data_IF_779958998931
#
_entry.id   IF_779958998931
#
_cell.length_a   1.000
_cell.length_b   1.000
_cell.length_c   1.000
_cell.angle_alpha   90.00
_cell.angle_beta   90.00
_cell.angle_gamma   90.00
#
_symmetry.space_group_name_H-M   'P 1'
#
loop_
_entity.id
_entity.type
_entity.pdbx_description
1 polymer ?
#
# COMPACT_ATOMS: atom_id res chain seq x y z
N UNK A 1 -5.55 -12.33 -4.71
CA UNK A 1 -4.46 -12.07 -3.47
C UNK A 1 -4.06 -10.97 -3.39
N UNK A 2 -4.14 -10.48 -1.60
CA UNK A 2 -3.81 -8.50 -1.81
C UNK A 2 -2.63 -9.05 -0.58
N UNK A 3 -1.83 -7.79 -1.29
CA UNK A 3 -0.86 -7.58 -0.60
C UNK A 3 -0.87 -6.20 1.21
N UNK A 4 -0.19 -6.04 1.35
CA UNK A 4 -0.12 -5.32 2.66
C UNK A 4 -1.98 -5.02 3.45
N UNK A 5 -1.99 -4.85 4.87
CA UNK A 5 -2.99 -5.30 5.76
C UNK A 5 -3.25 -3.74 6.18
N UNK A 6 -3.05 -2.93 5.65
CA UNK A 6 -3.48 -1.40 5.79
C UNK A 6 -4.89 -1.39 6.19
N UNK A 7 -5.62 -0.56 6.23
CA UNK A 7 -7.27 -0.51 6.24
C UNK A 7 -7.83 -0.26 5.02
N UNK A 8 -7.36 0.11 3.77
CA UNK A 8 -7.33 -0.55 2.15
C UNK A 8 -7.63 -1.56 1.75
N UNK A 9 -6.65 -2.26 2.49
CA UNK A 9 -6.23 -4.00 1.58
C UNK A 9 -7.37 -4.97 2.70
N UNK A 10 -7.92 -4.70 3.98
CA UNK A 10 -8.79 -5.31 4.42
C UNK A 10 -10.07 -4.86 4.12
N UNK A 11 -10.57 -3.59 4.11
CA UNK A 11 -11.41 -2.82 3.13
C UNK A 11 -11.86 -4.00 1.64
N UNK A 12 -10.84 -3.85 1.47
CA UNK A 12 -10.87 -4.23 -0.23
C UNK A 12 -11.14 -6.38 -0.48
N UNK A 13 -10.31 -6.50 0.88
CA UNK A 13 -10.44 -7.89 0.99
C UNK A 13 -12.13 -8.40 1.21
N UNK A 14 -12.70 -7.77 1.95
CA UNK A 14 -13.97 -7.82 2.40
C UNK A 14 -15.02 -7.44 0.78
N UNK A 15 -14.92 -6.34 0.35
CA UNK A 15 -15.54 -5.88 -0.64
C UNK A 15 -15.30 -7.07 -1.30
N UNK A 16 -14.57 -7.28 -2.48
CA UNK A 16 -14.13 -8.48 -3.29
C UNK A 16 -14.92 -9.67 -2.48
N UNK A 17 -14.56 -10.06 -1.56
CA UNK A 17 -15.37 -11.56 -1.13
C UNK A 17 -17.02 -11.18 -1.07
N UNK A 18 -17.41 -10.23 -1.28
CA UNK A 18 -18.62 -10.02 -1.22
C UNK A 18 -19.13 -9.65 -2.67
N UNK A 19 -18.23 -8.91 -3.38
CA UNK A 19 -18.70 -9.35 -4.89
C UNK A 19 -18.64 -11.07 -5.60
N UNK A 20 -18.24 -11.54 -4.40
CA UNK A 20 -17.98 -12.99 -5.40
C UNK A 20 -16.83 -13.35 -5.35
N UNK A 21 -15.60 -12.60 -5.40
CA UNK A 21 -14.45 -13.21 -5.06
C UNK A 21 -14.08 -14.20 -4.35
N UNK A 22 -12.91 -14.93 -4.98
CA UNK A 22 -12.42 -15.70 -3.40
C UNK A 22 -11.17 -15.48 -3.27
N UNK A 23 -11.30 -14.65 -1.85
CA UNK A 23 -9.79 -14.03 -1.46
C UNK A 23 -9.17 -15.25 -0.95
N UNK A 24 -7.97 -15.15 -0.92
CA UNK A 24 -6.95 -16.62 -0.67
C UNK A 24 -6.39 -16.11 0.41
N UNK A 25 -5.87 -15.11 0.35
CA UNK A 25 -4.66 -14.55 1.49
C UNK A 25 -4.58 -13.31 1.57
N UNK A 26 -4.94 -12.33 2.63
CA UNK A 26 -3.72 -11.06 2.92
C UNK A 26 -2.45 -11.49 3.05
N UNK A 27 -1.20 -10.76 2.83
CA UNK A 27 0.38 -10.97 3.36
C UNK A 27 0.75 -9.81 3.61
N UNK A 28 1.27 -9.40 4.86
CA UNK A 28 1.47 -8.51 5.58
C UNK A 28 3.05 -8.72 5.64
N UNK A 29 3.88 -7.63 5.33
CA UNK A 29 5.33 -7.62 5.42
C UNK A 29 5.39 -7.54 6.77
N UNK A 30 5.17 -6.79 7.66
CA UNK A 30 5.32 -6.63 9.17
C UNK A 30 5.15 -7.78 9.59
N UNK A 31 5.18 -7.72 11.17
CA UNK A 31 4.80 -8.83 12.03
C UNK A 31 3.19 -8.28 12.69
N UNK A 32 3.01 -7.43 12.32
CA UNK A 32 1.48 -6.83 12.70
C UNK A 32 0.39 -6.21 11.74
N UNK A 33 -0.80 -6.29 11.64
CA UNK A 33 -1.51 -5.14 10.72
C UNK A 33 -1.18 -3.75 10.89
N UNK A 34 -1.20 -2.97 10.30
CA UNK A 34 -1.18 -1.50 10.20
C UNK A 34 -3.17 -1.22 10.10
N UNK A 35 -3.73 -2.20 9.84
CA UNK A 35 -5.02 -1.67 10.13
C UNK A 35 -5.62 -1.71 11.26
N UNK A 36 -7.03 -1.04 11.65
CA UNK A 36 -7.61 -1.18 12.50
C UNK A 36 -7.93 -2.71 13.13
N UNK A 37 -8.00 -2.67 13.96
CA UNK A 37 -8.35 -4.33 14.86
C UNK A 37 -9.99 -4.54 14.39
N UNK A 38 -10.68 -3.55 14.63
CA UNK A 38 -12.51 -3.45 13.85
C UNK A 38 -12.10 -3.95 12.44
N UNK A 39 -11.60 -3.88 11.54
CA UNK A 39 -11.28 -3.57 10.25
C UNK A 39 -10.50 -5.44 9.70
N UNK A 40 -9.61 -5.76 10.63
CA UNK A 40 -9.33 -7.50 10.90
C UNK A 40 -10.50 -8.09 10.68
N UNK A 41 -11.13 -7.89 12.59
CA UNK A 41 -12.36 -8.69 12.56
C UNK A 41 -13.54 -8.61 11.16
N UNK A 42 -14.08 -7.23 10.84
CA UNK A 42 -14.94 -7.61 9.76
C UNK A 42 -14.80 -7.49 8.41
N UNK A 43 -13.36 -7.91 8.70
CA UNK A 43 -12.68 -7.82 6.62
C UNK A 43 -11.95 -8.74 6.69
N UNK A 44 -11.45 -9.56 7.80
CA UNK A 44 -10.79 -11.61 7.39
C UNK A 44 -11.31 -12.02 8.23
N UNK A 45 -11.69 -11.88 9.42
CA UNK A 45 -12.24 -13.27 10.51
C UNK A 45 -13.57 -13.47 10.11
N UNK A 46 -14.45 -12.70 10.24
CA UNK A 46 -15.57 -12.83 9.37
C UNK A 46 -15.72 -13.70 8.25
N UNK A 47 -14.77 -13.44 7.04
CA UNK A 47 -14.74 -14.12 6.16
C UNK A 47 -13.93 -15.30 6.11
N UNK A 48 -13.35 -15.44 7.20
CA UNK A 48 -12.26 -16.81 6.84
C UNK A 48 -11.16 -16.80 6.34
N UNK A 49 -10.84 -15.02 5.87
CA UNK A 49 -9.79 -14.75 4.93
C UNK A 49 -8.79 -15.29 5.81
N UNK A 50 -7.31 -15.64 5.71
CA UNK A 50 -6.23 -15.82 6.33
C UNK A 50 -5.38 -14.45 6.01
N UNK A 51 -4.47 -14.06 7.34
CA UNK A 51 -3.88 -13.05 7.31
C UNK A 51 -2.44 -13.81 7.33
N UNK A 52 -1.76 -13.63 6.97
CA UNK A 52 0.01 -13.73 7.19
C UNK A 52 0.72 -12.96 7.09
N UNK A 53 1.29 -12.71 8.43
CA UNK A 53 2.22 -11.92 9.03
C UNK A 53 3.35 -12.08 8.55
N UNK A 54 4.23 -11.24 8.30
CA UNK A 54 5.95 -11.35 7.67
C UNK A 54 6.35 -11.56 6.89
N UNK A 55 5.61 -11.93 5.71
CA UNK A 55 5.41 -12.65 4.32
C UNK A 55 5.18 -11.80 3.79
N UNK A 56 6.42 -11.68 2.31
CA UNK A 56 5.94 -11.16 0.97
C UNK A 56 6.07 -11.96 -0.06
N UNK A 57 5.50 -11.44 -1.11
CA UNK A 57 5.37 -11.65 -2.21
C UNK A 57 7.35 -12.00 -3.32
N UNK A 58 7.58 -12.87 -3.30
CA UNK A 58 8.95 -13.10 -3.78
C UNK A 58 8.96 -13.32 -5.66
N UNK A 59 8.33 -13.69 -5.83
CA UNK A 59 7.61 -14.11 -7.40
C UNK A 59 5.96 -14.17 -7.51
N UNK A 60 5.56 -13.77 -8.81
CA UNK A 60 4.70 -13.72 -9.95
C UNK A 60 4.84 -14.33 -10.66
N UNK A 61 3.85 -15.41 -11.28
CA UNK A 61 3.64 -16.70 -12.15
C UNK A 61 2.69 -16.47 -12.74
N UNK A 62 3.23 -16.19 -14.44
CA UNK A 62 2.19 -15.96 -15.25
C UNK A 62 2.47 -14.77 -16.47
N UNK A 63 2.63 -14.92 -17.53
CA UNK A 63 3.10 -13.84 -18.72
C UNK A 63 1.55 -12.87 -19.01
N UNK A 64 0.84 -13.11 -19.62
CA UNK A 64 -0.57 -12.54 -20.01
C UNK A 64 -1.28 -11.99 -19.02
N UNK A 65 -1.66 -12.89 -18.05
CA UNK A 65 -2.74 -13.38 -16.56
C UNK A 65 -1.70 -14.22 -15.60
N UNK A 66 -1.97 -13.14 -14.59
CA UNK A 66 -1.35 -13.60 -13.14
C UNK A 66 -2.36 -15.17 -13.15
N UNK A 67 -1.19 -16.47 -12.85
CA UNK A 67 -1.54 -17.62 -12.82
C UNK A 67 -1.03 -17.74 -10.88
N UNK A 68 -0.51 -16.93 -10.05
CA UNK A 68 -0.18 -17.45 -9.15
C UNK A 68 1.53 -16.78 -8.67
N UNK A 69 0.97 -16.54 -7.20
CA UNK A 69 2.66 -15.42 -6.59
C UNK A 69 2.68 -16.70 -5.48
N UNK A 70 4.48 -16.80 -5.48
CA UNK A 70 4.88 -17.09 -4.58
C UNK A 70 5.32 -16.43 -3.33
N UNK A 71 5.09 -17.12 -2.41
CA UNK A 71 5.13 -16.28 -1.02
C UNK A 71 6.25 -16.73 0.02
N UNK A 72 7.10 -15.86 0.67
CA UNK A 72 8.10 -16.54 1.30
C UNK A 72 7.87 -15.64 2.88
N UNK A 73 7.98 -16.12 3.84
CA UNK A 73 8.26 -15.30 5.21
C UNK A 73 9.89 -14.36 5.29
N UNK A 74 9.60 -13.38 5.98
CA UNK A 74 11.29 -12.28 6.22
C UNK A 74 11.40 -12.64 7.24
N UNK A 75 12.90 -12.68 7.81
CA UNK A 75 13.61 -12.08 8.66
C UNK A 75 13.27 -10.72 9.84
N UNK A 76 14.30 -10.74 10.57
CA UNK A 76 13.73 -9.27 11.16
C UNK A 76 14.73 -7.85 10.40
N UNK A 77 14.97 -8.23 9.12
CA UNK A 77 15.94 -7.54 8.37
C UNK A 77 14.81 -7.07 7.21
N UNK A 78 13.74 -7.93 7.11
CA UNK A 78 12.84 -8.26 6.31
C UNK A 78 12.61 -8.45 4.64
N UNK A 79 14.23 -9.63 5.34
CA UNK A 79 14.53 -10.31 3.68
C UNK A 79 14.12 -11.44 3.57
N UNK A 80 13.57 -12.53 2.13
CA UNK A 80 12.91 -13.08 2.33
C UNK A 80 13.68 -14.29 2.89
N UNK A 81 13.17 -15.72 3.71
CA UNK A 81 13.43 -16.84 4.04
C UNK A 81 13.27 -17.77 2.82
N UNK A 82 13.86 -18.46 2.01
CA UNK A 82 13.45 -19.13 1.03
C UNK A 82 13.19 -20.60 1.23
N UNK A 83 13.46 -20.87 2.36
CA UNK A 83 13.23 -22.16 3.02
C UNK A 83 11.32 -22.12 3.49
N UNK A 84 10.72 -21.01 3.35
CA UNK A 84 9.67 -20.76 4.00
C UNK A 84 8.78 -20.82 2.44
N UNK A 85 9.19 -20.86 1.07
CA UNK A 85 8.62 -20.28 -0.06
C UNK A 85 6.96 -21.38 -0.17
N UNK A 86 6.30 -20.66 -0.36
CA UNK A 86 4.69 -21.44 -0.55
C UNK A 86 3.71 -20.39 -1.97
N UNK A 87 3.22 -21.48 -2.71
CA UNK A 87 3.20 -21.26 -4.22
C UNK A 87 1.35 -20.98 -3.59
N UNK A 88 0.63 -19.72 -4.10
CA UNK A 88 -0.53 -19.42 -3.94
C UNK A 88 -1.06 -19.20 -5.50
N UNK A 89 -1.41 -20.12 -5.66
CA UNK A 89 -2.96 -19.64 -6.89
C UNK A 89 -3.73 -18.64 -6.85
N UNK A 90 -3.45 -17.95 -7.71
CA UNK A 90 -4.90 -16.81 -7.85
C UNK A 90 -4.61 -16.06 -9.17
N UNK A 91 -5.47 -15.47 -9.95
CA UNK A 91 -5.53 -14.79 -11.30
C UNK A 91 -5.30 -13.12 -10.98
N UNK A 92 -5.29 -13.37 -9.78
CA UNK A 92 -5.28 -11.57 -9.94
C UNK A 92 -4.31 -11.15 -8.27
N UNK A 93 -3.44 -9.37 -8.17
CA UNK A 93 -2.89 -9.41 -7.30
C UNK A 93 -3.50 -8.39 -6.66
N UNK A 94 -3.69 -7.66 -5.67
CA UNK A 94 -3.83 -5.98 -5.50
C UNK A 94 -2.43 -5.82 -4.46
N UNK A 95 -2.17 -4.85 -4.71
CA UNK A 95 -1.06 -4.27 -4.14
C UNK A 95 -2.14 -3.19 -2.87
N UNK A 96 -1.74 -2.93 -1.88
CA UNK A 96 -2.23 -2.38 -0.72
C UNK A 96 -0.94 -1.83 -0.01
N UNK A 97 0.16 -1.42 -0.44
CA UNK A 97 1.67 -1.00 0.05
C UNK A 97 1.79 0.19 0.30
N UNK A 98 0.96 0.97 0.43
CA UNK A 98 1.12 2.17 0.70
C UNK A 98 0.92 3.33 -0.19
N UNK A 99 0.54 4.69 -0.36
CA UNK A 99 0.90 5.56 -1.48
C UNK A 99 1.98 6.49 -2.02
N UNK A 100 2.75 6.37 -2.94
CA UNK A 100 3.35 7.75 -2.97
C UNK A 100 3.23 9.06 -3.64
N UNK A 101 3.75 9.88 -3.33
CA UNK A 101 3.28 11.04 -3.92
C UNK A 101 3.53 11.17 -5.51
N UNK A 102 2.21 11.51 -6.39
CA UNK A 102 2.66 11.59 -7.89
C UNK A 102 3.02 13.19 -8.19
N UNK A 103 4.47 13.24 -8.61
CA UNK A 103 4.99 14.66 -8.78
C UNK A 103 5.60 14.52 -10.44
N UNK A 104 4.75 13.60 -10.98
CA UNK A 104 5.31 13.93 -12.78
C UNK A 104 5.67 15.31 -13.18
N UNK A 105 4.46 15.80 -12.97
CA UNK A 105 4.50 16.99 -13.60
C UNK A 105 5.61 17.95 -12.68
N UNK A 106 4.93 18.19 -11.53
CA UNK A 106 5.78 19.14 -10.44
C UNK A 106 7.98 18.73 -11.11
N UNK A 107 8.09 17.51 -11.59
CA UNK A 107 9.52 17.19 -11.64
C UNK A 107 9.83 17.92 -12.93
N UNK A 108 8.99 17.79 -13.90
CA UNK A 108 9.14 18.76 -15.51
C UNK A 108 9.31 20.38 -15.14
N UNK A 109 8.40 20.69 -14.08
CA UNK A 109 8.16 22.12 -13.85
C UNK A 109 9.48 22.85 -13.66
N UNK A 110 10.66 21.59 -12.77
CA UNK A 110 11.72 22.07 -12.38
C UNK A 110 11.78 22.27 -11.00
N UNK A 111 10.87 22.13 -10.27
CA UNK A 111 10.70 22.33 -8.68
C UNK A 111 11.29 21.12 -8.12
N UNK A 112 11.96 21.48 -7.04
CA UNK A 112 13.07 20.69 -6.01
C UNK A 112 11.90 19.58 -5.06
N UNK A 113 12.35 18.57 -5.47
CA UNK A 113 11.83 17.72 -4.43
C UNK A 113 12.30 17.31 -3.13
N UNK A 114 12.06 16.53 -2.17
CA UNK A 114 12.26 16.49 -1.17
C UNK A 114 12.21 15.05 -1.04
N UNK A 115 13.70 14.57 -0.65
CA UNK A 115 13.65 12.94 -0.47
C UNK A 115 12.96 12.25 0.46
N UNK A 116 12.89 12.54 2.04
CA UNK A 116 12.32 12.42 2.67
C UNK A 116 10.59 11.38 2.44
N UNK A 117 10.10 12.51 2.02
CA UNK A 117 8.61 12.81 1.54
C UNK A 117 8.21 12.64 0.38
N UNK A 118 9.00 12.45 -0.89
CA UNK A 118 8.77 12.19 -2.36
C UNK A 118 7.85 13.31 -2.64
N UNK A 119 7.72 14.42 -2.00
CA UNK A 119 6.76 15.54 -2.31
C UNK A 119 7.81 17.04 -2.91
N UNK A 120 7.10 17.97 -3.30
CA UNK A 120 7.96 19.13 -3.31
C UNK A 120 8.58 19.61 -1.96
N UNK A 121 9.66 20.54 -2.13
CA UNK A 121 10.16 21.09 -1.61
C UNK A 121 9.43 22.49 -1.51
N UNK A 122 8.65 22.78 -0.13
CA UNK A 122 7.87 24.01 0.20
C UNK A 122 8.51 24.73 1.36
N UNK A 123 8.26 26.08 1.27
CA UNK A 123 8.25 26.98 2.61
C UNK A 123 7.27 26.89 3.94
N UNK A 124 7.43 27.63 4.97
CA UNK A 124 6.07 27.25 5.70
C UNK A 124 4.37 27.81 4.70
N UNK A 125 4.21 28.46 3.76
CA UNK A 125 3.40 28.94 3.11
C UNK A 125 3.23 27.85 2.14
N UNK A 126 3.32 26.97 1.53
CA UNK A 126 3.55 26.00 0.64
C UNK A 126 3.84 26.33 -0.29
N UNK A 127 4.63 27.40 -0.61
CA UNK A 127 5.43 28.04 -1.87
C UNK A 127 6.42 27.00 -2.22
N UNK A 128 6.38 26.76 -2.98
CA UNK A 128 7.88 25.86 -4.01
C UNK A 128 8.95 26.91 -4.32
N UNK A 129 10.03 26.09 -4.83
CA UNK A 129 10.97 27.27 -5.31
C UNK A 129 10.64 28.35 -6.47
N UNK A 130 9.00 27.93 -7.47
CA UNK A 130 8.87 28.88 -7.90
C UNK A 130 7.66 29.34 -7.66
N UNK A 131 7.93 31.11 -7.68
CA UNK A 131 7.03 32.11 -7.21
C UNK A 131 5.34 31.99 -7.88
N UNK A 132 4.42 31.76 -6.77
CA UNK A 132 3.31 31.20 -7.19
C UNK A 132 2.63 30.12 -7.33
N UNK A 133 3.29 28.93 -7.26
CA UNK A 133 3.35 27.84 -7.68
C UNK A 133 3.42 26.60 -5.83
N UNK A 134 2.41 26.51 -5.69
CA UNK A 134 2.04 26.16 -3.99
C UNK A 134 1.51 24.59 -4.60
N UNK A 135 2.09 23.72 -3.08
CA UNK A 135 1.78 21.96 -3.18
C UNK A 135 1.56 21.71 -1.64
N UNK A 136 0.08 21.32 -1.68
CA UNK A 136 -0.81 20.94 -0.59
C UNK A 136 -0.84 19.36 -0.49
N UNK A 137 -1.59 18.72 0.32
CA UNK A 137 -1.96 17.43 0.33
C UNK A 137 -1.21 16.00 -0.15
N UNK A 138 -1.76 15.12 -0.30
CA UNK A 138 -0.95 14.12 -0.89
C UNK A 138 0.53 13.95 -2.19
N UNK A 139 0.00 15.26 -3.01
CA UNK A 139 1.03 15.08 -3.76
C UNK A 139 2.44 15.79 -2.65
N UNK A 140 2.26 16.50 -1.91
CA UNK A 140 3.47 17.03 -0.86
C UNK A 140 3.96 16.00 -0.28
N UNK A 141 3.01 14.79 0.99
CA UNK A 141 3.38 14.00 1.46
C UNK A 141 2.01 13.26 1.98
N UNK A 142 1.97 12.39 1.81
CA UNK A 142 0.99 11.67 2.44
C UNK A 142 0.72 11.18 3.52
N UNK A 143 -0.70 11.83 4.10
CA UNK A 143 -1.92 11.78 4.84
C UNK A 143 -2.45 11.01 5.26
N UNK A 144 -2.95 10.76 6.83
CA UNK A 144 -3.23 8.96 6.78
C UNK A 144 -4.92 9.82 6.84
N UNK A 145 -4.94 11.20 7.04
CA UNK A 145 -6.86 11.24 7.19
C UNK A 145 -7.26 12.45 6.10
N UNK A 146 -8.14 12.63 5.61
CA UNK A 146 -8.71 13.73 4.44
C UNK A 146 -8.72 14.78 5.13
N UNK A 147 -9.17 14.76 6.18
CA UNK A 147 -9.07 15.84 6.73
C UNK A 147 -7.74 16.66 7.07
N UNK A 148 -6.81 15.92 7.38
CA UNK A 148 -5.23 16.90 7.37
C UNK A 148 -5.47 17.51 5.92
N UNK A 149 -5.55 17.25 5.02
CA UNK A 149 -5.14 17.42 3.36
C UNK A 149 -6.14 18.39 3.66
N UNK A 150 -7.17 18.46 3.99
CA UNK A 150 -8.25 19.73 3.65
C UNK A 150 -7.61 20.92 4.80
N UNK A 151 -6.95 20.89 5.97
CA UNK A 151 -6.42 21.93 7.11
C UNK A 151 -5.60 21.83 5.96
N UNK A 152 -4.38 21.17 5.54
CA UNK A 152 -2.97 22.11 4.52
C UNK A 152 -3.52 22.60 3.70
N UNK A 153 -4.59 22.40 2.96
CA UNK A 153 -5.22 23.13 1.94
C UNK A 153 -5.82 24.40 1.89
N UNK A 154 -6.30 24.73 3.34
CA UNK A 154 -7.12 25.76 3.75
C UNK A 154 -5.98 27.24 3.75
#
# INVERSE_FOLDING_TARGET
MIVGSGDIGLIMARRMTLEGAKVRVVAELLPFSGGLKRNIVQCLDDFGIPLKLRTTVIEIHGKERIQGVTLAQVDEEGKPILATQEFVSCDTLLLSVGLIPENEVTIEMGIHMERATGGARVNESLETNLPGVFACGNVLHVHDLVDYVSEEAA
#
